data_IF_271222606052
#
_entry.id   IF_271222606052
#
_cell.length_a   1.000
_cell.length_b   1.000
_cell.length_c   1.000
_cell.angle_alpha   90.00
_cell.angle_beta   90.00
_cell.angle_gamma   90.00
#
_symmetry.space_group_name_H-M   'P 1'
#
loop_
_entity.id
_entity.type
_entity.pdbx_description
1 polymer ?
#
# COMPACT_ATOMS: atom_id res chain seq x y z
N UNK A 1 -13.66 0.20 -18.71
CA UNK A 1 -12.69 0.75 -19.82
C UNK A 1 -11.38 1.41 -19.22
N UNK A 2 -10.41 1.22 -19.71
CA UNK A 2 -9.22 1.57 -19.25
C UNK A 2 -9.45 3.35 -19.40
N UNK A 3 -8.47 3.92 -18.43
CA UNK A 3 -8.38 5.48 -18.55
C UNK A 3 -7.61 5.61 -19.74
N UNK A 4 -7.92 6.71 -20.52
CA UNK A 4 -6.75 7.34 -22.14
C UNK A 4 -5.66 7.84 -21.07
N UNK A 5 -4.71 7.28 -20.43
CA UNK A 5 -3.88 7.97 -19.83
C UNK A 5 -2.74 7.94 -21.40
N UNK A 6 -1.56 9.17 -20.82
CA UNK A 6 -0.47 8.99 -21.52
C UNK A 6 0.53 8.00 -21.46
N UNK A 7 1.64 7.88 -22.49
CA UNK A 7 2.70 7.00 -22.26
C UNK A 7 3.43 7.14 -21.12
N UNK A 8 3.84 8.58 -20.73
CA UNK A 8 4.22 8.81 -19.39
C UNK A 8 3.43 8.48 -18.11
N UNK A 9 2.38 8.53 -18.30
CA UNK A 9 1.79 8.23 -17.56
C UNK A 9 1.75 6.58 -17.06
N UNK A 10 1.62 5.93 -17.55
CA UNK A 10 1.39 4.71 -17.65
C UNK A 10 3.21 4.51 -17.11
N UNK A 11 4.13 4.96 -17.49
CA UNK A 11 5.65 4.52 -17.19
C UNK A 11 5.77 4.89 -15.73
N UNK A 12 5.34 5.97 -15.51
CA UNK A 12 4.97 6.21 -14.15
C UNK A 12 4.23 5.71 -13.10
N UNK A 13 3.08 5.14 -13.47
CA UNK A 13 2.12 4.38 -12.76
C UNK A 13 2.92 2.68 -12.70
N UNK A 14 3.43 2.18 -13.42
CA UNK A 14 3.91 0.99 -13.67
C UNK A 14 5.44 1.06 -12.60
N UNK A 15 6.10 1.93 -12.52
CA UNK A 15 7.47 2.50 -12.09
C UNK A 15 6.99 2.28 -10.43
N UNK A 16 6.22 3.29 -10.10
CA UNK A 16 5.46 3.55 -9.06
C UNK A 16 4.81 2.36 -8.46
N UNK A 17 3.94 1.54 -8.94
CA UNK A 17 3.41 0.16 -8.13
C UNK A 17 4.77 -0.67 -7.85
N UNK A 18 5.87 -0.77 -9.35
CA UNK A 18 7.29 -1.72 -8.67
C UNK A 18 7.67 -1.25 -7.47
N UNK A 19 7.96 -0.05 -7.07
CA UNK A 19 8.47 0.44 -6.08
C UNK A 19 7.72 0.19 -4.67
N UNK A 20 6.31 0.44 -4.85
CA UNK A 20 5.25 0.37 -3.60
C UNK A 20 5.46 -1.30 -3.49
N UNK A 21 5.67 -2.39 -4.33
CA UNK A 21 5.89 -3.66 -4.26
C UNK A 21 7.68 -4.18 -3.80
N UNK A 22 8.40 -3.07 -3.95
CA UNK A 22 9.69 -3.53 -3.50
C UNK A 22 9.78 -3.36 -2.23
N UNK A 23 8.84 -2.13 -1.92
CA UNK A 23 9.04 -1.33 -0.58
C UNK A 23 7.98 -2.70 0.61
N UNK A 24 6.83 -3.19 -0.11
CA UNK A 24 5.90 -3.91 0.60
C UNK A 24 6.55 -5.03 1.25
N UNK A 25 7.88 -5.51 0.53
CA UNK A 25 8.61 -6.65 0.45
C UNK A 25 9.80 -6.27 1.56
N UNK A 26 10.08 -5.04 2.40
CA UNK A 26 11.04 -5.17 3.21
C UNK A 26 12.48 -4.72 2.87
N UNK A 27 12.55 -4.73 1.26
CA UNK A 27 13.87 -4.12 1.21
C UNK A 27 14.01 -2.78 0.90
N UNK A 28 13.09 -1.75 0.77
CA UNK A 28 13.09 -0.50 0.37
C UNK A 28 12.12 0.19 0.90
N UNK A 29 11.69 0.09 2.07
CA UNK A 29 11.06 0.59 2.75
C UNK A 29 10.49 2.31 2.86
N UNK A 30 11.45 2.72 2.13
CA UNK A 30 11.14 4.28 2.12
C UNK A 30 10.46 4.64 0.51
N UNK A 31 10.49 3.79 -0.32
CA UNK A 31 10.43 4.23 -1.66
C UNK A 31 8.91 4.27 -1.57
N UNK A 32 7.96 3.16 -0.60
CA UNK A 32 6.45 3.05 -1.13
C UNK A 32 6.04 4.66 -0.78
N UNK A 33 7.23 5.45 -0.51
CA UNK A 33 5.81 6.87 0.48
C UNK A 33 6.39 7.51 -1.01
N UNK A 34 7.10 7.31 -2.22
CA UNK A 34 7.60 7.97 -3.43
C UNK A 34 6.30 7.79 -4.63
N UNK A 35 5.43 6.72 -3.96
CA UNK A 35 4.52 5.73 -5.11
C UNK A 35 3.42 6.71 -5.71
N UNK A 36 2.82 7.47 -4.31
CA UNK A 36 1.88 8.46 -5.00
C UNK A 36 2.06 9.93 -5.06
N UNK A 37 3.56 10.45 -4.73
CA UNK A 37 3.93 11.55 -5.30
C UNK A 37 4.53 11.43 -7.13
N UNK A 38 5.32 10.15 -7.35
CA UNK A 38 5.65 9.85 -8.63
C UNK A 38 3.91 9.99 -9.61
N UNK A 39 3.00 8.85 -9.30
CA UNK A 39 1.97 9.14 -10.21
C UNK A 39 1.39 10.39 -10.11
N UNK A 40 1.53 11.13 -8.91
CA UNK A 40 0.81 12.49 -9.17
C UNK A 40 1.42 13.37 -10.08
N UNK A 41 2.61 13.15 -10.73
CA UNK A 41 3.24 14.09 -11.35
C UNK A 41 2.31 13.97 -13.07
N UNK A 42 1.40 12.94 -13.33
CA UNK A 42 0.93 12.37 -14.28
C UNK A 42 -0.67 12.02 -14.52
N UNK A 43 -1.54 12.13 -13.31
CA UNK A 43 -2.77 11.53 -12.73
C UNK A 43 -2.88 12.18 -11.88
N UNK A 44 -4.56 12.51 -10.70
CA UNK A 44 -5.38 13.15 -9.67
C UNK A 44 -3.87 12.08 -8.82
N UNK A 45 -3.68 12.81 -7.95
CA UNK A 45 -3.95 11.80 -6.50
C UNK A 45 -5.09 11.09 -5.96
N UNK A 46 -6.17 11.34 -6.09
CA UNK A 46 -7.59 10.71 -6.24
C UNK A 46 -6.95 9.30 -6.93
N UNK A 47 -6.83 9.24 -8.15
CA UNK A 47 -7.11 8.53 -9.22
C UNK A 47 -5.80 7.92 -8.46
N UNK A 48 -4.60 8.18 -8.47
CA UNK A 48 -3.45 7.52 -8.13
C UNK A 48 -3.86 6.97 -6.76
N UNK A 49 -4.51 7.18 -5.60
CA UNK A 49 -5.33 6.19 -4.36
C UNK A 49 -5.72 5.32 -4.69
N UNK A 50 -6.86 5.58 -5.70
CA UNK A 50 -8.03 4.60 -6.42
C UNK A 50 -7.46 3.46 -6.76
N UNK A 51 -6.12 3.86 -7.63
CA UNK A 51 -5.50 2.59 -8.65
C UNK A 51 -5.01 1.45 -7.26
N UNK A 52 -3.89 2.19 -6.14
CA UNK A 52 -2.90 1.70 -5.25
C UNK A 52 -3.60 0.85 -4.03
N UNK A 53 -4.65 1.42 -3.60
CA UNK A 53 -5.59 0.79 -2.62
C UNK A 53 -5.70 -0.50 -3.04
N UNK A 54 -6.52 -1.06 -4.22
CA UNK A 54 -7.37 -2.47 -4.28
C UNK A 54 -5.69 -3.48 -4.70
N UNK A 55 -4.77 -2.79 -5.15
CA UNK A 55 -3.37 -3.71 -5.02
C UNK A 55 -2.52 -3.31 -3.76
N UNK A 56 -2.62 -2.78 -2.99
CA UNK A 56 -2.11 -2.82 -1.57
C UNK A 56 -2.95 -3.90 -0.72
N UNK A 57 -4.14 -4.27 -0.77
CA UNK A 57 -5.10 -5.14 -0.46
C UNK A 57 -4.74 -6.18 -0.70
N UNK A 58 -4.30 -6.17 -1.92
CA UNK A 58 -4.76 -7.67 -2.57
C UNK A 58 -2.54 -8.16 -2.34
N UNK A 59 -1.70 -7.25 -2.02
CA UNK A 59 -0.51 -7.31 -1.32
C UNK A 59 -0.32 -7.98 0.28
N UNK A 60 -1.53 -7.11 1.01
CA UNK A 60 -1.34 -7.54 2.28
C UNK A 60 -2.03 -8.83 2.33
N UNK A 61 -2.58 -9.26 1.98
CA UNK A 61 -3.45 -11.01 1.55
C UNK A 61 -2.05 -11.90 1.71
N UNK A 62 -1.58 -11.92 0.19
CA UNK A 62 -0.31 -12.44 -0.10
C UNK A 62 0.48 -12.10 0.93
N UNK A 63 1.28 -11.46 1.28
CA UNK A 63 1.83 -11.04 2.86
C UNK A 63 1.83 -11.63 4.06
N UNK A 64 0.35 -11.79 4.43
CA UNK A 64 -0.68 -12.08 5.31
C UNK A 64 -0.54 -14.13 5.41
N UNK A 65 -0.76 -14.60 4.07
CA UNK A 65 -0.67 -15.69 3.69
C UNK A 65 0.81 -16.19 3.35
N UNK A 66 1.63 -15.31 3.48
CA UNK A 66 2.90 -16.04 3.25
C UNK A 66 3.75 -16.36 4.46
N UNK A 67 3.17 -15.23 5.60
CA UNK A 67 3.46 -15.40 7.26
C UNK A 67 1.96 -16.32 7.87
N UNK A 68 1.56 -16.56 7.54
CA UNK A 68 0.67 -16.84 8.43
C UNK A 68 0.82 -18.39 9.28
N UNK A 69 0.66 -18.55 10.08
CA UNK A 69 1.13 -19.67 11.59
C UNK A 69 2.86 -19.39 11.72
N UNK A 70 3.29 -18.55 10.86
CA UNK A 70 4.90 -18.24 11.37
C UNK A 70 5.17 -17.20 12.59
N UNK A 71 4.03 -16.80 13.02
CA UNK A 71 3.56 -15.40 14.00
C UNK A 71 3.48 -15.65 15.20
N UNK A 72 4.28 -14.67 16.32
CA UNK A 72 3.63 -15.05 17.41
C UNK A 72 2.39 -14.68 17.65
N UNK A 73 1.29 -15.45 18.61
CA UNK A 73 -0.16 -15.21 18.45
C UNK A 73 0.09 -14.55 19.67
N UNK A 74 0.75 -14.36 20.95
CA UNK A 74 1.16 -13.80 22.29
C UNK A 74 1.35 -12.41 21.24
N UNK A 75 2.38 -12.07 20.88
CA UNK A 75 2.94 -10.98 20.74
C UNK A 75 2.38 -9.98 19.67
N UNK A 76 1.18 -10.60 18.54
CA UNK A 76 0.19 -10.11 18.19
C UNK A 76 -1.06 -10.04 18.94
N UNK A 77 -1.52 -10.79 20.04
CA UNK A 77 -2.12 -10.01 20.99
C UNK A 77 -2.36 -8.72 21.63
N UNK A 78 -0.82 -8.58 22.13
CA UNK A 78 -0.05 -7.61 22.83
C UNK A 78 -0.39 -6.04 21.79
N UNK A 79 -0.20 -5.83 20.76
CA UNK A 79 -0.20 -5.05 19.85
C UNK A 79 -2.23 -4.51 19.66
N UNK A 80 -2.97 -6.17 19.30
CA UNK A 80 -4.16 -6.00 19.04
C UNK A 80 -4.70 -4.59 19.88
N UNK A 81 -4.48 -4.40 21.06
CA UNK A 81 -5.34 -3.21 21.79
C UNK A 81 -5.29 -2.28 21.53
N UNK A 82 -3.64 -1.72 21.11
CA UNK A 82 -3.32 -0.69 21.03
C UNK A 82 -3.77 -0.34 19.54
N UNK A 83 -3.94 -1.02 18.26
CA UNK A 83 -4.53 -0.92 17.14
C UNK A 83 -6.10 -0.47 16.95
N UNK A 84 -6.58 -0.97 17.78
CA UNK A 84 -8.38 -1.12 18.27
C UNK A 84 -8.08 0.46 18.54
N UNK A 85 -7.74 0.68 19.44
CA UNK A 85 -7.90 2.30 20.14
C UNK A 85 -7.16 3.23 19.23
N UNK A 86 -6.07 2.99 18.61
CA UNK A 86 -5.67 4.04 17.62
C UNK A 86 -6.35 4.35 16.39
N UNK A 87 -7.18 2.96 15.39
CA UNK A 87 -8.08 2.97 14.28
C UNK A 87 -9.37 3.63 15.23
N UNK A 88 -9.63 3.68 15.80
CA UNK A 88 -11.18 4.13 16.47
C UNK A 88 -10.90 5.69 16.78
N UNK A 89 -10.13 6.20 17.44
CA UNK A 89 -9.55 7.60 17.35
C UNK A 89 -9.28 8.02 16.35
N UNK A 90 -8.51 7.55 14.76
CA UNK A 90 -8.15 8.07 13.70
C UNK A 90 -9.41 7.93 12.90
N UNK A 91 -10.38 7.18 13.46
CA UNK A 91 -12.00 7.35 12.53
C UNK A 91 -13.07 8.17 13.20
N UNK A 92 -12.24 8.56 14.04
CA UNK A 92 -13.43 9.35 14.97
C UNK A 92 -13.17 10.97 14.84
N UNK A 93 -11.83 11.32 14.86
CA UNK A 93 -11.05 12.94 14.46
C UNK A 93 -11.17 12.86 12.53
#
# INVERSE_FOLDING_TARGET
MLPDYSLIAWLLIIFSVYLTGVSKGGFAGGFGTLSVPLMALAISPTQAAGLLLPLLLVMDAFAVKAWWGKHDSAEVWRFVPGLFIGVTVGTLL
#
